data_IF_030258712782
#
_entry.id   IF_030258712782
#
_cell.length_a   1.000
_cell.length_b   1.000
_cell.length_c   1.000
_cell.angle_alpha   90.00
_cell.angle_beta   90.00
_cell.angle_gamma   90.00
#
_symmetry.space_group_name_H-M   'P 1'
#
loop_
_entity.id
_entity.type
_entity.pdbx_description
1 polymer ?
#
# COMPACT_ATOMS: atom_id res chain seq x y z
N UNK A 1 -9.02 6.05 -14.28
CA UNK A 1 -10.20 5.76 -15.32
C UNK A 1 -10.92 4.33 -15.06
N UNK A 2 -10.92 4.28 -13.62
CA UNK A 2 -11.75 3.40 -12.62
C UNK A 2 -11.40 1.80 -12.93
N UNK A 3 -10.40 1.40 -13.63
CA UNK A 3 -9.73 -0.17 -14.48
C UNK A 3 -8.78 -0.45 -12.94
N UNK A 4 -8.24 0.26 -12.51
CA UNK A 4 -7.20 -0.17 -11.64
C UNK A 4 -6.13 -0.70 -11.98
N UNK A 5 -5.47 -2.05 -11.91
CA UNK A 5 -4.70 -3.08 -11.98
C UNK A 5 -5.87 -4.24 -13.45
N UNK A 6 -7.10 -3.78 -13.86
CA UNK A 6 -8.01 -4.69 -14.48
C UNK A 6 -7.80 -4.37 -15.75
N UNK A 7 -7.05 -3.59 -16.02
CA UNK A 7 -7.52 -3.01 -17.81
C UNK A 7 -6.96 -1.31 -17.77
N UNK A 8 -7.26 -1.05 -18.87
CA UNK A 8 -7.02 0.58 -19.09
C UNK A 8 -5.73 1.03 -18.96
N UNK A 9 -5.09 1.86 -18.46
CA UNK A 9 -3.62 2.40 -18.60
C UNK A 9 -3.17 1.95 -17.59
N UNK A 10 -2.04 1.42 -17.60
CA UNK A 10 -0.71 1.28 -16.66
C UNK A 10 -0.48 1.81 -15.98
N UNK A 11 -0.68 1.39 -14.66
CA UNK A 11 -0.31 2.16 -13.36
C UNK A 11 0.78 1.74 -12.46
N UNK A 12 2.04 2.17 -12.05
CA UNK A 12 3.00 2.17 -11.16
C UNK A 12 2.45 1.46 -9.70
N UNK A 13 3.30 0.78 -9.06
CA UNK A 13 3.02 0.45 -7.74
C UNK A 13 3.55 1.32 -7.02
N UNK A 14 3.09 1.49 -5.88
CA UNK A 14 3.66 3.00 -5.17
C UNK A 14 4.78 2.59 -3.84
N UNK A 15 5.11 1.82 -3.77
CA UNK A 15 6.35 1.28 -2.53
C UNK A 15 6.44 -0.10 -2.67
N UNK A 16 8.03 -0.48 -2.59
CA UNK A 16 8.72 -1.41 -2.47
C UNK A 16 9.43 -1.72 -1.40
N UNK A 17 8.65 -2.38 -0.23
CA UNK A 17 8.97 -3.21 1.61
C UNK A 17 10.08 -4.49 1.13
N UNK A 18 10.42 -4.40 0.22
CA UNK A 18 11.30 -5.54 -0.34
C UNK A 18 12.45 -5.71 0.42
N UNK A 19 12.64 -7.13 0.59
CA UNK A 19 13.96 -7.53 1.65
C UNK A 19 14.19 -7.27 2.94
N UNK A 20 13.52 -6.37 3.57
CA UNK A 20 14.23 -6.01 4.59
C UNK A 20 13.42 -6.85 5.98
N UNK A 21 15.14 -7.22 6.42
CA UNK A 21 15.05 -7.70 8.20
C UNK A 21 15.16 -6.54 9.55
N UNK A 22 14.43 -7.17 10.03
CA UNK A 22 14.87 -6.37 11.59
C UNK A 22 14.49 -4.93 11.56
N UNK A 23 13.45 -4.50 10.32
CA UNK A 23 13.34 -2.57 10.62
C UNK A 23 12.33 -2.22 10.42
N UNK A 24 11.84 -0.95 9.95
CA UNK A 24 11.00 -0.40 10.50
C UNK A 24 10.55 1.13 9.67
N UNK A 25 9.39 1.39 9.82
CA UNK A 25 8.52 2.31 8.64
C UNK A 25 7.82 2.92 9.56
N UNK A 26 8.01 3.88 10.00
CA UNK A 26 7.31 4.54 11.12
C UNK A 26 6.45 6.38 10.34
N UNK A 27 5.71 6.80 10.62
CA UNK A 27 4.94 8.03 10.82
C UNK A 27 4.33 8.48 9.29
N UNK A 28 4.48 7.47 8.34
CA UNK A 28 4.52 8.01 6.48
C UNK A 28 3.03 7.82 6.33
N UNK A 29 2.82 9.14 5.60
CA UNK A 29 1.35 9.55 4.51
C UNK A 29 2.06 9.62 3.55
N UNK A 30 0.52 8.25 3.33
CA UNK A 30 0.65 8.46 1.44
C UNK A 30 -0.84 9.08 0.60
N UNK A 31 -0.40 9.87 -0.49
CA UNK A 31 -2.22 10.39 -0.89
C UNK A 31 -2.29 9.96 -2.07
N UNK A 32 -3.62 9.12 -2.22
CA UNK A 32 -3.80 9.62 -3.89
C UNK A 32 -2.98 8.35 -4.85
N UNK A 33 -2.51 7.29 -4.22
CA UNK A 33 -1.81 6.45 -4.64
C UNK A 33 -2.76 5.83 -6.39
N UNK A 34 -1.76 5.32 -7.54
CA UNK A 34 -2.31 5.22 -8.76
C UNK A 34 -3.07 3.53 -8.24
N UNK A 35 -2.52 2.63 -7.83
CA UNK A 35 -2.97 1.35 -8.15
C UNK A 35 -2.19 1.17 -6.29
N UNK A 36 -1.81 -0.19 -6.51
CA UNK A 36 -1.51 -1.12 -5.01
C UNK A 36 -0.12 -0.28 -4.25
N UNK A 37 -0.49 0.04 -3.34
CA UNK A 37 0.23 0.88 -2.17
C UNK A 37 1.38 0.64 -1.54
N UNK A 38 1.93 -0.38 -0.62
CA UNK A 38 2.63 -0.73 -0.02
C UNK A 38 3.02 -2.47 -0.38
N UNK A 39 4.13 -2.91 -1.16
CA UNK A 39 4.46 -4.10 -1.03
C UNK A 39 5.42 -4.73 -0.27
N UNK A 40 4.96 -5.57 0.32
CA UNK A 40 5.76 -6.23 1.62
C UNK A 40 5.95 -7.58 0.72
N UNK A 41 7.33 -7.50 0.80
CA UNK A 41 7.71 -8.79 -0.25
C UNK A 41 9.03 -9.48 0.43
N UNK A 42 9.09 -10.64 1.23
CA UNK A 42 10.98 -11.29 1.51
C UNK A 42 10.83 -10.18 2.60
N UNK A 43 10.03 -10.30 3.58
CA UNK A 43 10.96 -9.32 4.91
C UNK A 43 10.78 -10.51 5.93
N UNK A 44 11.70 -10.39 6.79
CA UNK A 44 11.71 -10.74 8.29
C UNK A 44 11.65 -9.88 9.48
N UNK A 45 10.78 -9.72 9.97
CA UNK A 45 11.02 -8.78 11.70
C UNK A 45 10.67 -7.50 10.78
N UNK A 46 9.67 -6.74 10.28
CA UNK A 46 9.56 -5.67 9.73
C UNK A 46 8.36 -5.03 10.63
N UNK A 47 8.66 -4.33 11.33
CA UNK A 47 7.44 -3.07 11.82
C UNK A 47 7.37 -2.01 11.04
N UNK A 48 5.53 -1.98 11.01
CA UNK A 48 5.33 -0.18 10.12
C UNK A 48 4.39 -0.15 11.00
N UNK A 49 4.44 1.36 11.78
CA UNK A 49 4.22 2.22 12.82
C UNK A 49 3.52 3.17 12.28
N UNK A 50 1.99 3.54 12.65
CA UNK A 50 1.38 4.85 12.51
C UNK A 50 1.32 5.37 10.40
N UNK A 51 1.49 4.59 9.89
CA UNK A 51 1.20 4.64 8.23
C UNK A 51 -0.07 5.59 8.21
N UNK A 52 -0.33 5.95 7.37
CA UNK A 52 -1.53 6.80 6.80
C UNK A 52 -1.77 6.59 4.88
N UNK A 53 -2.33 6.10 4.77
CA UNK A 53 -2.88 5.56 3.30
C UNK A 53 -4.03 6.43 2.92
N UNK A 54 -4.23 7.28 2.44
CA UNK A 54 -5.60 8.27 1.78
C UNK A 54 -5.94 8.35 0.53
N UNK A 55 -6.72 7.27 -0.27
CA UNK A 55 -7.04 7.66 -1.33
C UNK A 55 -8.37 7.92 -1.65
N UNK A 56 -9.17 8.58 -0.67
CA UNK A 56 -10.23 9.02 -0.47
C UNK A 56 -11.09 9.58 -1.60
N UNK A 57 -10.15 10.23 -2.53
CA UNK A 57 -10.50 11.15 -3.54
C UNK A 57 -10.49 10.27 -4.49
N UNK A 58 -10.25 8.97 -4.84
CA UNK A 58 -10.80 7.87 -5.74
C UNK A 58 -11.82 7.51 -5.79
N UNK A 59 -13.27 7.69 -4.73
CA UNK A 59 -14.51 7.01 -4.41
C UNK A 59 -14.62 8.39 -5.57
N UNK A 60 -14.76 9.64 -5.72
CA UNK A 60 -15.29 10.55 -6.63
C UNK A 60 -15.40 9.66 -8.09
N UNK A 61 -15.97 9.83 -8.63
CA UNK A 61 -16.57 8.79 -9.66
C UNK A 61 -16.15 7.55 -9.69
N UNK A 62 -16.28 7.09 -9.22
CA UNK A 62 -15.43 5.60 -8.95
C UNK A 62 -13.95 5.24 -9.47
N UNK A 63 -13.26 6.27 -9.46
CA UNK A 63 -11.63 6.85 -10.59
C UNK A 63 -10.57 5.49 -9.54
N UNK A 64 -11.06 5.36 -8.47
CA UNK A 64 -10.08 4.61 -8.10
C UNK A 64 -9.86 3.07 -7.88
N UNK A 65 -9.28 1.79 -7.95
CA UNK A 65 -9.69 0.78 -8.28
C UNK A 65 -8.43 0.45 -8.08
N UNK A 66 -7.91 -0.60 -7.49
CA UNK A 66 -6.86 -1.85 -6.50
C UNK A 66 -5.91 -1.05 -6.08
N UNK A 67 -6.44 -0.47 -5.30
CA UNK A 67 -5.02 0.48 -3.93
C UNK A 67 -5.01 -0.21 -2.56
N UNK A 68 -4.83 -1.22 -2.98
CA UNK A 68 -4.78 -2.10 -1.79
C UNK A 68 -3.84 -1.44 -0.73
N UNK A 69 -3.61 -1.27 0.43
CA UNK A 69 -3.01 -0.80 1.43
C UNK A 69 -1.41 -1.19 1.22
N UNK A 70 -1.65 -2.91 1.35
CA UNK A 70 -0.89 -3.57 2.27
C UNK A 70 -0.94 -5.00 1.72
N UNK A 71 -0.01 -5.38 0.29
CA UNK A 71 -0.13 -6.41 -0.20
C UNK A 71 1.23 -7.10 0.70
N UNK A 72 1.56 -8.20 1.08
CA UNK A 72 1.61 -9.22 1.86
C UNK A 72 2.24 -10.51 1.09
N UNK A 73 3.89 -10.62 0.79
CA UNK A 73 3.88 -12.20 -0.29
C UNK A 73 5.53 -12.57 0.90
N UNK A 74 5.34 -13.56 1.06
CA UNK A 74 7.13 -14.15 0.78
C UNK A 74 7.87 -13.68 2.48
N UNK A 75 7.01 -13.65 3.24
CA UNK A 75 7.35 -12.29 4.52
C UNK A 75 6.90 -13.73 5.69
N UNK A 76 7.73 -12.98 7.03
CA UNK A 76 7.61 -13.57 8.49
C UNK A 76 7.56 -12.38 9.21
N UNK A 77 7.11 -12.38 10.37
CA UNK A 77 7.02 -11.52 11.22
C UNK A 77 6.91 -10.14 11.40
N UNK A 78 5.83 -9.99 9.92
CA UNK A 78 5.38 -8.38 9.68
C UNK A 78 3.95 -7.70 10.92
N UNK A 79 5.06 -6.72 11.47
CA UNK A 79 3.80 -6.21 12.36
C UNK A 79 3.47 -4.69 11.36
N UNK A 80 1.85 -4.47 11.49
CA UNK A 80 1.24 -2.92 11.18
C UNK A 80 0.53 -3.20 12.21
N UNK A 81 0.95 -1.64 13.02
CA UNK A 81 0.55 -0.74 14.09
C UNK A 81 0.06 0.46 13.76
N UNK A 82 -1.32 0.90 14.19
CA UNK A 82 -1.96 2.25 13.95
C UNK A 82 -2.13 2.58 12.76
N UNK A 83 -1.91 1.81 11.50
CA UNK A 83 -2.23 2.56 9.94
C UNK A 83 -3.87 2.67 9.79
N UNK A 84 -3.57 3.99 9.39
CA UNK A 84 -5.41 4.24 8.93
C UNK A 84 -5.44 4.26 7.29
N UNK A 85 -6.36 3.22 6.82
CA UNK A 85 -6.47 3.51 5.27
C UNK A 85 -7.86 3.79 4.88
N UNK A 86 -7.24 4.69 3.83
CA UNK A 86 -8.99 5.04 3.01
C UNK A 86 -8.68 4.45 1.60
N UNK A 87 -9.78 3.51 1.07
CA UNK A 87 -9.12 2.97 -0.23
C UNK A 87 -10.07 2.20 -0.90
N UNK A 88 -9.62 1.70 -2.32
CA UNK A 88 -11.02 0.97 -2.78
C UNK A 88 -10.72 -0.35 -3.60
#
# INVERSE_FOLDING_TARGET
>A
DGEGGNGGKTKPKFFSAHALTDSSITGITIKNPPVQVVSINGCDGLTITDMTIDASDGDKNEQGHNTDGFDIGESNNVIIDGAKVYNQ
#
